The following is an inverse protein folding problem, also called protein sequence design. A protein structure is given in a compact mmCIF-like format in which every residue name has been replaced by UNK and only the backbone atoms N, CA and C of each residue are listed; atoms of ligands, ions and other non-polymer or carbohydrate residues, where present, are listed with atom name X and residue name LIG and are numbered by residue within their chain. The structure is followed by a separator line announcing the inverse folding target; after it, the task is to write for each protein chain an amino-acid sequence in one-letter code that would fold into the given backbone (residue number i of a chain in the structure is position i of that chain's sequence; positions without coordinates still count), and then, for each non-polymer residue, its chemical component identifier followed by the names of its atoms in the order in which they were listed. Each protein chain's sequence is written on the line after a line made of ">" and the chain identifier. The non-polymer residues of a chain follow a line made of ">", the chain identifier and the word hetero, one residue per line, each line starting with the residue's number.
data_IF_760578423749
#
_entry.id   IF_760578423749
#
_cell.length_a   1.000
_cell.length_b   1.000
_cell.length_c   1.000
_cell.angle_alpha   90.00
_cell.angle_beta   90.00
_cell.angle_gamma   90.00
#
_symmetry.space_group_name_H-M   'P 1'
#
loop_
_entity.id
_entity.type
_entity.pdbx_description
1 polymer ?
#
# COMPACT_ATOMS: atom_id res chain seq x y z
N UNK A 1 1.56 2.73 17.74
CA UNK A 1 0.69 2.71 16.61
C UNK A 1 1.87 3.74 15.25
N UNK A 2 1.42 3.25 13.74
CA UNK A 2 2.22 3.94 13.56
C UNK A 2 1.32 5.03 12.28
N UNK A 3 1.57 6.17 11.91
CA UNK A 3 1.35 7.15 11.52
C UNK A 3 1.27 6.76 9.48
N UNK A 4 2.27 5.97 9.25
CA UNK A 4 2.09 5.76 7.82
C UNK A 4 2.37 4.26 7.64
N UNK A 5 1.28 3.32 6.53
CA UNK A 5 1.38 2.28 6.49
C UNK A 5 1.80 2.17 5.14
N UNK A 6 3.33 1.34 4.90
CA UNK A 6 3.40 1.10 3.07
C UNK A 6 3.47 -0.81 3.08
N UNK A 7 2.81 -1.03 1.64
CA UNK A 7 2.19 -2.00 1.42
C UNK A 7 3.50 -2.39 -0.05
N UNK A 8 4.30 -3.44 0.43
CA UNK A 8 5.10 -3.48 -0.45
C UNK A 8 4.52 -5.09 -1.20
N UNK A 9 3.62 -5.77 -0.41
CA UNK A 9 2.82 -7.47 -1.32
C UNK A 9 2.36 -7.85 -0.16
N UNK A 10 1.11 -7.65 -0.77
CA UNK A 10 0.14 -8.15 -0.77
C UNK A 10 -1.09 -9.07 -1.96
N UNK A 11 -1.68 -9.89 -1.39
CA UNK A 11 -2.96 -10.58 -2.55
C UNK A 11 -4.15 -9.47 -2.26
N UNK A 12 -5.17 -9.72 -3.24
CA UNK A 12 -6.54 -8.79 -2.84
C UNK A 12 -6.94 -9.24 -1.88
N UNK A 13 -6.62 -10.65 -0.96
CA UNK A 13 -7.48 -10.99 0.08
C UNK A 13 -6.36 -11.55 1.04
N UNK A 14 -5.52 -10.56 1.23
CA UNK A 14 -4.52 -11.05 2.59
C UNK A 14 -4.65 -10.04 3.73
N UNK A 15 -4.10 -10.69 4.55
CA UNK A 15 -4.15 -10.24 6.33
C UNK A 15 -3.57 -8.58 6.22
N UNK A 16 -3.05 -8.05 5.44
CA UNK A 16 -1.96 -7.22 5.06
C UNK A 16 -3.11 -6.08 4.22
N UNK A 17 -4.05 -5.90 3.44
CA UNK A 17 -4.82 -5.17 3.45
C UNK A 17 -6.04 -4.90 4.43
N UNK A 18 -6.22 -5.86 4.99
CA UNK A 18 -7.07 -5.40 6.22
C UNK A 18 -6.70 -4.55 7.48
N UNK A 19 -5.02 -4.56 7.56
CA UNK A 19 -4.00 -3.87 7.95
C UNK A 19 -4.08 -2.42 7.88
N UNK A 20 -4.00 -2.02 6.12
CA UNK A 20 -3.90 -1.44 5.32
C UNK A 20 -5.87 -0.34 4.95
N UNK A 21 -6.54 -1.27 5.04
CA UNK A 21 -8.11 -0.53 5.60
C UNK A 21 -7.95 0.09 6.61
N UNK A 22 -7.57 -0.37 8.00
CA UNK A 22 -8.22 -0.06 9.14
C UNK A 22 -7.13 0.93 9.47
N UNK A 23 -5.54 1.49 8.56
CA UNK A 23 -4.90 2.58 8.77
C UNK A 23 -5.60 3.75 8.32
N UNK A 24 -6.53 3.48 6.85
CA UNK A 24 -7.25 4.71 6.23
C UNK A 24 -8.42 4.69 7.11
N UNK A 25 -9.20 3.87 7.66
CA UNK A 25 -10.18 4.16 8.45
C UNK A 25 -9.66 4.99 9.77
N UNK A 26 -8.37 4.78 10.16
CA UNK A 26 -8.13 5.15 10.79
C UNK A 26 -7.28 6.82 10.52
N UNK A 27 -7.45 7.75 9.19
CA UNK A 27 -7.14 8.70 8.78
C UNK A 27 -5.76 8.78 8.90
N UNK A 28 -4.72 7.74 8.10
CA UNK A 28 -3.44 7.36 8.56
C UNK A 28 -3.00 7.33 6.86
N UNK A 29 -1.83 7.78 6.46
CA UNK A 29 -1.16 7.32 4.94
C UNK A 29 -1.22 6.40 4.71
N UNK A 30 -1.24 6.14 3.40
CA UNK A 30 -1.41 4.20 3.02
C UNK A 30 -0.53 4.90 1.55
N UNK A 31 0.72 3.98 1.68
CA UNK A 31 1.94 3.88 0.44
C UNK A 31 1.49 2.59 -0.24
N UNK A 32 1.99 2.23 -1.44
CA UNK A 32 2.33 0.99 -1.44
C UNK A 32 2.83 0.75 -2.89
N UNK A 33 3.92 -0.12 -3.27
CA UNK A 33 4.75 -0.37 -4.09
C UNK A 33 3.94 -0.93 -5.23
N UNK A 34 4.20 -0.46 -6.47
CA UNK A 34 3.44 -0.87 -7.56
C UNK A 34 4.14 -2.47 -7.89
N UNK A 35 3.69 -3.00 -8.41
CA UNK A 35 4.23 -4.52 -9.22
C UNK A 35 3.43 -5.04 -10.35
N UNK A 36 4.22 -6.02 -11.11
CA UNK A 36 3.53 -6.42 -12.19
C UNK A 36 2.03 -7.03 -12.04
N UNK A 37 1.25 -6.72 -13.47
CA UNK A 37 -0.28 -6.93 -13.32
C UNK A 37 -0.03 -9.16 -12.74
N UNK A 38 0.80 -9.27 -13.58
CA UNK A 38 0.42 -10.96 -13.46
C UNK A 38 0.96 -11.63 -11.95
N UNK A 39 2.06 -10.70 -10.99
CA UNK A 39 2.29 -11.14 -9.76
C UNK A 39 0.46 -10.94 -8.89
N UNK A 40 0.42 -12.15 -8.19
CA UNK A 40 -0.42 -12.30 -7.24
C UNK A 40 -0.09 -11.18 -6.09
N UNK A 41 1.01 -10.87 -6.12
CA UNK A 41 1.26 -10.51 -4.21
C UNK A 41 1.20 -9.05 -5.35
N UNK A 42 1.40 -8.70 -6.44
CA UNK A 42 1.04 -7.45 -6.62
C UNK A 42 -0.58 -6.96 -6.42
N UNK A 43 -1.28 -7.32 -6.33
CA UNK A 43 -2.82 -7.20 -6.53
C UNK A 43 -3.14 -6.50 -5.65
N UNK A 44 -2.64 -6.58 -3.92
CA UNK A 44 -3.29 -5.62 -3.05
C UNK A 44 -2.24 -3.93 -3.17
N UNK A 45 -0.96 -3.96 -3.55
CA UNK A 45 -0.85 -2.87 -3.52
C UNK A 45 -1.29 -2.20 -4.66
N UNK A 46 -1.31 -3.06 -5.75
CA UNK A 46 -2.02 -2.26 -7.08
C UNK A 46 -3.36 -1.33 -6.82
N UNK A 47 -4.20 -2.60 -6.04
CA UNK A 47 -5.56 -1.62 -5.41
C UNK A 47 -5.18 -1.06 -4.58
N UNK A 48 -4.33 -0.62 -3.65
CA UNK A 48 -4.53 0.31 -3.22
C UNK A 48 -4.54 1.59 -3.85
N UNK A 49 -3.43 1.81 -4.60
CA UNK A 49 -3.00 2.77 -6.13
C UNK A 49 -4.55 3.05 -6.45
N UNK A 50 -4.87 2.18 -7.22
CA UNK A 50 -6.37 2.46 -7.87
C UNK A 50 -6.83 3.04 -7.05
N UNK A 51 -7.21 2.56 -5.82
CA UNK A 51 -7.80 3.32 -4.64
C UNK A 51 -7.84 4.73 -3.85
N UNK A 52 -6.71 5.27 -4.60
CA UNK A 52 -5.64 6.69 -3.99
C UNK A 52 -4.79 6.74 -3.12
N UNK A 53 -4.04 5.57 -2.91
CA UNK A 53 -3.00 5.51 -2.00
C UNK A 53 -1.86 5.88 -2.90
N UNK A 54 -0.47 6.52 -2.22
CA UNK A 54 0.38 7.02 -2.78
C UNK A 54 1.30 5.86 -3.44
N UNK A 55 1.83 6.29 -4.38
CA UNK A 55 2.89 4.97 -5.49
C UNK A 55 4.43 5.72 -4.77
N UNK A 56 4.74 4.48 -4.26
CA UNK A 56 6.39 4.38 -4.43
C UNK A 56 7.33 3.76 -5.15
N UNK A 57 7.46 4.72 -5.67
CA UNK A 57 8.61 4.40 -7.24
C UNK A 57 9.65 4.23 -7.29
N UNK A 58 10.45 4.91 -6.46
CA UNK A 58 12.05 4.90 -5.96
C UNK A 58 11.90 5.33 -4.39
N UNK A 59 13.46 4.80 -3.71
CA UNK A 59 13.76 5.15 -2.44
C UNK A 59 13.57 6.31 -1.87
N UNK A 60 13.54 7.70 -2.65
CA UNK A 60 13.40 8.90 -2.07
C UNK A 60 12.02 9.53 -1.70
N UNK A 61 11.12 8.59 -1.43
CA UNK A 61 10.22 8.63 -1.08
C UNK A 61 10.20 9.07 0.63
N UNK A 62 11.45 9.10 1.25
CA UNK A 62 11.73 9.13 2.48
C UNK A 62 11.13 11.18 2.69
N UNK A 63 11.19 11.02 1.80
CA UNK A 63 10.90 12.99 1.85
C UNK A 63 9.61 13.23 1.82
N UNK A 64 8.37 12.45 1.63
CA UNK A 64 7.02 11.93 1.31
C UNK A 64 6.15 11.50 2.64
N UNK A 65 6.96 11.11 3.82
CA UNK A 65 7.09 10.81 4.78
C UNK A 65 6.77 11.34 6.02
#
# INVERSE_FOLDING_TARGET
>A
MSENVIVTEAKKKSGSLITANLALEANRNIFAVPGPLTSPLSEGPNYLIAAGAMPIVNSEFENLL
#
